data_IF_075080475617
#
_entry.id   IF_075080475617
#
_cell.length_a   1.000
_cell.length_b   1.000
_cell.length_c   1.000
_cell.angle_alpha   90.00
_cell.angle_beta   90.00
_cell.angle_gamma   90.00
#
_symmetry.space_group_name_H-M   'P 1'
#
loop_
_entity.id
_entity.type
_entity.pdbx_description
1 polymer ?
#
# COMPACT_ATOMS: atom_id res chain seq x y z
N UNK A 1 -10.25 15.81 0.20
CA UNK A 1 -8.99 14.91 -0.01
C UNK A 1 -9.03 14.00 -1.28
N UNK A 2 -8.38 14.25 -2.34
CA UNK A 2 -8.18 13.49 -3.70
C UNK A 2 -7.81 12.31 -3.22
N UNK A 3 -8.09 11.27 -4.00
CA UNK A 3 -7.31 10.10 -3.96
C UNK A 3 -5.91 10.00 -5.02
N UNK A 4 -4.69 9.22 -4.27
CA UNK A 4 -3.84 9.31 -4.82
C UNK A 4 -3.50 8.53 -5.78
N UNK A 5 -2.91 8.25 -7.18
CA UNK A 5 -3.17 7.67 -8.07
C UNK A 5 -3.89 6.04 -8.30
N UNK A 6 -2.36 6.05 -6.99
CA UNK A 6 -2.60 4.60 -6.84
C UNK A 6 -3.99 3.92 -5.96
N UNK A 7 -4.57 4.92 -5.75
CA UNK A 7 -5.56 4.46 -4.67
C UNK A 7 -7.11 4.97 -5.42
N UNK A 8 -6.94 4.89 -6.89
CA UNK A 8 -8.55 5.44 -7.95
C UNK A 8 -8.74 4.10 -7.64
N UNK A 9 -10.31 3.90 -7.35
CA UNK A 9 -11.29 2.93 -8.11
C UNK A 9 -12.13 3.24 -8.57
N UNK A 10 -12.10 1.99 -9.95
CA UNK A 10 -13.42 2.18 -10.84
C UNK A 10 -14.53 0.90 -10.34
N UNK A 11 -15.61 1.24 -10.36
CA UNK A 11 -16.91 0.38 -10.93
C UNK A 11 -16.56 -0.96 -11.67
N UNK A 12 -16.34 -0.56 -12.56
CA UNK A 12 -16.32 -1.57 -13.42
C UNK A 12 -15.14 -1.56 -14.78
N UNK A 13 -14.21 -2.38 -14.47
CA UNK A 13 -12.99 -2.72 -15.55
C UNK A 13 -12.82 -1.98 -16.54
N UNK A 14 -14.07 -1.76 -17.67
CA UNK A 14 -14.11 -0.82 -18.57
C UNK A 14 -13.84 0.65 -18.54
N UNK A 15 -14.03 0.98 -17.35
CA UNK A 15 -14.03 2.50 -16.89
C UNK A 15 -12.55 3.36 -16.46
N UNK A 16 -11.66 2.07 -16.74
CA UNK A 16 -9.93 1.91 -16.43
C UNK A 16 -9.21 2.79 -17.86
N UNK A 17 -10.00 2.08 -19.08
CA UNK A 17 -10.20 3.09 -20.44
C UNK A 17 -10.90 4.56 -20.30
N UNK A 18 -11.46 4.98 -18.91
CA UNK A 18 -11.72 5.66 -19.92
C UNK A 18 -10.89 7.47 -19.94
N UNK A 19 -11.21 7.84 -20.47
CA UNK A 19 -10.64 9.76 -20.32
C UNK A 19 -10.65 10.23 -18.81
N UNK A 20 -11.99 10.08 -18.23
CA UNK A 20 -11.67 10.55 -17.09
C UNK A 20 -10.47 9.71 -15.95
N UNK A 21 -10.76 8.68 -16.13
CA UNK A 21 -9.76 7.67 -14.73
C UNK A 21 -7.83 7.91 -15.66
N UNK A 22 -8.02 8.33 -17.20
CA UNK A 22 -6.29 8.44 -17.65
C UNK A 22 -6.15 9.79 -16.94
N UNK A 23 -7.15 10.62 -17.29
CA UNK A 23 -7.10 11.95 -16.24
C UNK A 23 -6.54 11.92 -15.17
N UNK A 24 -7.72 11.21 -13.86
CA UNK A 24 -7.25 10.93 -12.71
C UNK A 24 -5.53 10.35 -12.50
N UNK A 25 -5.89 9.71 -12.86
CA UNK A 25 -4.66 8.59 -12.84
C UNK A 25 -2.93 9.45 -13.59
N UNK A 26 -2.98 10.27 -14.13
CA UNK A 26 -2.01 11.27 -14.43
C UNK A 26 -2.01 13.11 -13.67
N UNK A 27 -3.26 12.55 -12.73
CA UNK A 27 -2.97 14.19 -11.29
C UNK A 27 -3.90 15.27 -12.32
N UNK A 28 -4.63 14.96 -13.37
CA UNK A 28 -5.24 15.93 -14.29
C UNK A 28 -6.88 15.67 -13.70
N UNK A 29 -7.20 17.10 -13.88
CA UNK A 29 -9.15 17.20 -13.45
C UNK A 29 -9.71 16.48 -14.72
N UNK A 30 -11.04 16.92 -14.66
CA UNK A 30 -11.83 16.51 -16.03
C UNK A 30 -11.79 16.79 -16.95
N UNK A 31 -10.92 18.77 -17.28
CA UNK A 31 -10.75 19.05 -18.31
C UNK A 31 -8.78 19.19 -18.70
N UNK A 32 -8.75 17.87 -18.35
CA UNK A 32 -6.98 18.15 -18.40
C UNK A 32 -6.05 18.91 -17.93
N UNK A 33 -6.62 19.49 -17.07
CA UNK A 33 -5.32 20.42 -16.05
C UNK A 33 -5.13 19.84 -15.27
N UNK A 34 -3.54 20.04 -14.90
CA UNK A 34 -3.36 19.86 -13.13
C UNK A 34 -4.33 20.40 -12.39
N UNK A 35 -4.60 19.33 -11.57
CA UNK A 35 -5.38 19.88 -10.11
C UNK A 35 -4.76 20.91 -9.53
N UNK A 36 -5.02 22.16 -9.42
CA UNK A 36 -4.64 23.38 -9.01
C UNK A 36 -4.99 23.66 -7.97
N UNK A 37 -5.82 23.07 -7.06
CA UNK A 37 -5.88 23.30 -5.70
C UNK A 37 -4.82 23.04 -4.75
N UNK A 38 -4.22 23.66 -4.72
CA UNK A 38 -3.36 24.69 -3.91
C UNK A 38 -2.33 25.54 -4.42
N UNK A 39 -1.86 26.24 -4.49
CA UNK A 39 -0.66 27.30 -4.84
C UNK A 39 0.70 26.80 -3.35
N UNK A 40 0.00 25.85 -2.66
CA UNK A 40 0.79 25.24 -1.85
C UNK A 40 0.70 23.73 -1.34
N UNK A 41 -0.32 23.14 -2.00
CA UNK A 41 -0.69 21.75 -1.88
C UNK A 41 0.14 21.02 -3.23
N UNK A 42 1.23 20.70 -2.82
CA UNK A 42 1.60 19.00 -3.67
C UNK A 42 0.32 18.49 -3.85
N UNK A 43 0.66 17.73 -5.34
CA UNK A 43 -0.27 16.91 -5.64
C UNK A 43 -0.27 15.82 -4.23
N UNK A 44 -1.67 15.00 -4.22
CA UNK A 44 -1.90 14.29 -2.96
C UNK A 44 -0.90 12.72 -3.67
N UNK A 45 0.69 13.21 -3.17
CA UNK A 45 1.58 12.15 -3.39
C UNK A 45 1.71 11.55 -2.22
N UNK A 46 1.83 10.07 -2.10
CA UNK A 46 2.29 9.16 -1.30
C UNK A 46 3.07 10.28 -0.33
N UNK A 47 2.69 10.43 0.78
CA UNK A 47 3.92 10.98 1.85
C UNK A 47 4.88 9.25 2.06
N UNK A 48 6.40 9.28 2.24
CA UNK A 48 7.18 8.01 2.01
C UNK A 48 6.88 7.68 3.71
N UNK A 49 6.78 8.42 4.74
CA UNK A 49 6.52 8.02 5.92
C UNK A 49 5.59 7.31 6.11
N UNK A 50 4.50 7.86 5.47
CA UNK A 50 2.86 7.63 5.57
C UNK A 50 2.84 5.90 5.10
N UNK A 51 3.65 5.54 4.01
CA UNK A 51 3.69 4.35 3.13
C UNK A 51 4.57 3.42 4.22
N UNK A 52 5.70 3.83 4.51
CA UNK A 52 6.06 2.98 5.73
C UNK A 52 5.22 2.89 6.92
N UNK A 53 4.43 3.52 7.85
CA UNK A 53 3.71 3.17 8.78
C UNK A 53 2.52 2.42 7.98
N UNK A 54 1.97 2.08 7.08
CA UNK A 54 1.07 1.85 6.80
C UNK A 54 1.47 0.41 6.18
N UNK A 55 2.40 0.21 5.87
CA UNK A 55 3.24 -0.98 5.54
C UNK A 55 3.85 -1.85 7.00
N UNK A 56 3.81 -1.48 8.05
CA UNK A 56 3.61 -2.05 9.22
C UNK A 56 2.42 -2.05 9.77
N UNK A 57 1.46 -0.90 9.57
CA UNK A 57 0.02 -1.75 9.62
C UNK A 57 -0.45 -2.91 9.21
N UNK A 58 -0.26 -2.97 7.92
CA UNK A 58 -0.64 -3.99 6.89
C UNK A 58 0.01 -5.58 7.59
N UNK A 59 0.98 -5.56 7.89
CA UNK A 59 1.78 -6.51 8.80
C UNK A 59 0.72 -7.03 10.08
N UNK A 60 0.78 -6.37 10.77
CA UNK A 60 -0.73 -6.56 12.08
C UNK A 60 -1.68 -6.83 11.84
N UNK A 61 -2.52 -6.52 10.88
CA UNK A 61 -3.69 -6.53 10.06
C UNK A 61 -3.59 -7.89 9.91
N UNK A 62 -2.54 -8.54 8.75
CA UNK A 62 -2.07 -9.51 8.69
C UNK A 62 -1.71 -11.31 9.10
N UNK A 63 -1.29 -11.03 10.90
CA UNK A 63 -1.43 -11.51 11.54
C UNK A 63 -2.44 -11.78 12.45
N UNK A 64 -3.38 -10.59 12.69
CA UNK A 64 -4.02 -10.50 13.78
C UNK A 64 -5.40 -10.24 13.75
N UNK A 65 -6.06 -9.95 11.87
CA UNK A 65 -7.21 -9.45 11.71
C UNK A 65 -7.65 -10.48 11.06
N UNK A 66 -9.18 -9.83 10.41
CA UNK A 66 -9.72 -10.89 9.45
C UNK A 66 -9.37 -10.91 7.98
N UNK A 67 -9.60 -12.18 7.37
CA UNK A 67 -9.35 -12.04 6.21
C UNK A 67 -9.68 -11.12 5.46
N UNK A 68 -10.56 -10.76 5.63
CA UNK A 68 -11.56 -9.47 4.89
C UNK A 68 -10.41 -8.38 4.74
N UNK A 69 -10.59 -8.17 5.86
CA UNK A 69 -9.54 -6.72 6.15
C UNK A 69 -8.02 -7.13 5.64
N UNK A 70 -7.57 -7.86 5.93
CA UNK A 70 -6.38 -8.59 5.05
C UNK A 70 -5.82 -8.08 4.01
N UNK A 71 -7.17 -8.56 3.10
CA UNK A 71 -7.32 -8.34 1.68
C UNK A 71 -8.00 -7.26 0.86
N UNK A 72 -8.48 -6.26 1.44
CA UNK A 72 -9.38 -5.25 1.47
C UNK A 72 -8.30 -3.50 1.52
N UNK A 73 -7.59 -3.74 2.80
CA UNK A 73 -6.64 -2.80 3.78
C UNK A 73 -5.44 -2.53 2.95
N UNK A 74 -4.65 -2.96 1.87
CA UNK A 74 -3.56 -3.24 1.15
C UNK A 74 -4.44 -1.95 -0.29
N UNK A 75 -5.53 -2.74 -0.46
CA UNK A 75 -6.06 -2.14 -1.78
C UNK A 75 -6.35 -0.72 -1.66
N UNK A 76 -7.02 -0.58 -0.13
CA UNK A 76 -7.29 1.16 0.29
C UNK A 76 -5.95 2.07 0.55
N UNK A 77 -5.16 1.00 0.75
CA UNK A 77 -4.00 2.51 0.72
C UNK A 77 -3.38 2.56 -0.16
N UNK A 78 -3.48 1.30 -1.08
CA UNK A 78 -2.47 1.46 -3.04
C UNK A 78 -1.29 0.66 -2.73
N UNK A 79 -1.17 0.33 -1.52
CA UNK A 79 -0.07 -0.72 -0.97
C UNK A 79 -0.53 -2.11 -1.58
N UNK A 80 0.79 -2.78 -2.30
CA UNK A 80 0.69 -4.38 -2.92
C UNK A 80 2.34 -4.54 -2.29
N UNK A 81 2.94 -4.91 -1.36
CA UNK A 81 4.51 -5.75 -1.73
C UNK A 81 4.28 -7.03 -1.29
N UNK A 82 4.63 -7.75 -2.46
CA UNK A 82 5.05 -9.47 -2.29
C UNK A 82 6.06 -9.78 -1.74
N UNK A 83 6.94 -8.52 -0.92
CA UNK A 83 7.78 -9.00 0.28
C UNK A 83 7.14 -9.35 1.97
N UNK A 84 5.97 -8.69 2.07
CA UNK A 84 5.14 -8.70 2.98
C UNK A 84 4.20 -10.12 2.69
N UNK A 85 3.97 -10.29 2.06
CA UNK A 85 2.74 -11.58 1.52
C UNK A 85 3.91 -12.88 1.67
N UNK A 86 5.25 -12.84 1.56
CA UNK A 86 5.88 -13.82 1.58
C UNK A 86 6.64 -14.05 2.24
N UNK A 87 6.53 -13.24 4.08
CA UNK A 87 6.45 -13.49 5.25
C UNK A 87 5.26 -13.79 5.87
N UNK A 88 3.77 -13.37 5.73
CA UNK A 88 2.50 -13.75 5.86
C UNK A 88 2.60 -15.11 5.56
N UNK A 89 2.73 -15.84 4.38
CA UNK A 89 2.14 -17.10 3.91
C UNK A 89 2.56 -18.25 4.81
N UNK A 90 3.69 -18.31 5.58
CA UNK A 90 3.71 -19.06 6.77
C UNK A 90 2.43 -19.20 7.74
N UNK A 91 2.17 -18.19 8.10
CA UNK A 91 0.66 -18.27 9.44
C UNK A 91 -0.36 -18.55 8.57
N UNK A 92 -0.47 -18.64 7.56
CA UNK A 92 -2.01 -19.32 6.67
C UNK A 92 -1.50 -20.76 6.17
N UNK A 93 -0.39 -21.48 5.94
CA UNK A 93 0.00 -22.89 6.01
C UNK A 93 0.96 -23.60 7.46
N UNK A 94 0.46 -22.79 8.48
CA UNK A 94 1.02 -23.58 9.49
C UNK A 94 2.78 -23.96 9.58
N UNK A 95 3.26 -23.41 8.53
CA UNK A 95 4.69 -23.74 9.18
C UNK A 95 5.57 -22.74 9.72
N UNK A 96 5.51 -23.57 11.17
CA UNK A 96 5.72 -23.63 12.36
C UNK A 96 7.33 -23.29 12.48
N UNK A 97 8.38 -23.81 11.91
CA UNK A 97 9.59 -23.46 11.57
C UNK A 97 10.14 -22.45 10.73
N UNK A 98 9.17 -21.87 10.09
CA UNK A 98 9.21 -20.60 9.52
C UNK A 98 8.86 -19.33 10.10
N UNK A 99 7.22 -19.81 10.77
CA UNK A 99 6.91 -19.01 11.82
C UNK A 99 7.94 -18.63 12.96
N UNK A 100 8.53 -19.93 13.22
CA UNK A 100 9.63 -19.44 14.08
C UNK A 100 10.88 -18.46 13.81
N UNK A 101 11.68 -18.49 12.87
CA UNK A 101 12.49 -17.56 12.24
C UNK A 101 11.86 -16.37 12.46
N UNK A 102 11.01 -16.13 11.32
CA UNK A 102 10.04 -14.65 11.12
C UNK A 102 10.30 -14.22 12.59
N UNK A 103 9.64 -15.15 13.52
CA UNK A 103 9.61 -14.15 14.67
C UNK A 103 10.94 -13.59 15.51
N UNK A 104 11.99 -14.67 14.96
CA UNK A 104 13.28 -14.21 15.68
C UNK A 104 13.88 -13.16 14.60
N UNK A 105 13.80 -13.32 13.47
CA UNK A 105 14.06 -12.00 12.63
C UNK A 105 12.97 -10.47 12.88
N UNK A 106 11.73 -10.39 13.87
CA UNK A 106 10.86 -9.51 13.88
C UNK A 106 11.76 -9.25 15.36
N UNK A 107 12.10 -9.70 16.23
CA UNK A 107 12.68 -9.38 17.68
C UNK A 107 14.23 -9.16 17.69
N UNK A 108 14.66 -9.42 16.08
CA UNK A 108 16.36 -8.66 16.21
C UNK A 108 16.36 -7.57 15.50
N UNK A 109 15.17 -7.27 14.28
CA UNK A 109 15.02 -6.02 13.72
C UNK A 109 14.07 -6.02 12.72
N UNK A 110 12.86 -5.73 13.19
CA UNK A 110 11.71 -5.69 12.47
C UNK A 110 10.92 -4.87 10.98
N UNK A 111 12.43 -4.08 10.84
CA UNK A 111 12.70 -3.60 9.20
C UNK A 111 13.55 -4.01 8.00
N UNK A 112 13.53 -5.51 8.89
CA UNK A 112 14.34 -6.36 7.83
C UNK A 112 13.11 -7.13 7.33
N UNK A 113 11.80 -7.35 7.91
CA UNK A 113 11.28 -8.08 7.28
C UNK A 113 10.04 -7.43 5.91
N UNK A 114 10.69 -6.20 5.66
CA UNK A 114 9.71 -5.63 4.68
C UNK A 114 10.53 -4.86 3.90
N UNK A 115 9.78 -4.74 2.58
CA UNK A 115 10.86 -4.42 1.28
C UNK A 115 12.48 -3.49 1.86
N UNK A 116 13.36 -3.93 1.54
CA UNK A 116 14.30 -3.01 1.45
C UNK A 116 14.43 -1.44 1.70
N UNK A 117 13.67 -0.88 0.55
CA UNK A 117 13.39 0.44 0.10
C UNK A 117 12.87 1.31 0.97
N UNK A 118 12.02 0.74 1.83
CA UNK A 118 11.48 1.69 3.01
C UNK A 118 12.32 2.05 4.05
N UNK A 119 13.88 1.64 3.92
CA UNK A 119 14.70 2.35 4.81
C UNK A 119 15.44 3.06 4.45
N UNK A 120 15.16 3.64 3.35
CA UNK A 120 15.79 5.06 2.41
C UNK A 120 15.10 5.80 2.91
N UNK A 121 16.10 7.27 3.28
CA UNK A 121 15.62 8.18 3.81
C UNK A 121 15.22 9.23 2.16
N UNK A 122 13.94 9.78 2.70
CA UNK A 122 13.59 10.78 2.02
C UNK A 122 15.07 12.10 1.91
#
# INVERSE_FOLDING_TARGET
MFPSPCSLKVEKLADKASVTYVRQSTGLNLYGEKNSYSENAEPSYRKWSETISRTHELWDIALNSTKVAYNNTPKLYGIQDNINNVFVAPWKTLQQTKQAEITRLKNRNFDKLFNPFLRLKE
#
